data_IF_669412160583
#
_entry.id   IF_669412160583
#
_cell.length_a   1.000
_cell.length_b   1.000
_cell.length_c   1.000
_cell.angle_alpha   90.00
_cell.angle_beta   90.00
_cell.angle_gamma   90.00
#
_symmetry.space_group_name_H-M   'P 1'
#
loop_
_entity.id
_entity.type
_entity.pdbx_description
1 polymer ?
#
# COMPACT_ATOMS: atom_id res chain seq x y z
N UNK A 1 14.24 -75.02 49.51
CA UNK A 1 13.76 -74.37 48.09
C UNK A 1 14.11 -72.84 48.12
N UNK A 2 14.98 -73.16 46.82
CA UNK A 2 16.19 -71.98 46.36
C UNK A 2 15.18 -71.09 45.64
N UNK A 3 15.12 -69.71 45.87
CA UNK A 3 14.34 -68.96 45.13
C UNK A 3 15.02 -68.07 43.91
N UNK A 4 15.01 -68.39 42.42
CA UNK A 4 15.59 -68.02 41.52
C UNK A 4 14.96 -66.22 41.37
N UNK A 5 15.89 -65.48 41.39
CA UNK A 5 15.60 -64.32 40.85
C UNK A 5 15.95 -64.09 39.07
N UNK A 6 14.43 -63.73 38.58
CA UNK A 6 14.83 -63.34 37.07
C UNK A 6 15.29 -61.86 37.01
N UNK A 7 16.69 -61.82 36.19
CA UNK A 7 16.93 -60.23 35.72
C UNK A 7 16.23 -60.22 34.37
N UNK A 8 15.32 -59.30 34.29
CA UNK A 8 14.38 -59.08 33.33
C UNK A 8 15.74 -57.26 32.65
N UNK A 9 16.32 -57.85 31.44
CA UNK A 9 17.16 -56.74 30.76
C UNK A 9 15.97 -55.68 29.49
N UNK A 10 15.75 -55.03 30.15
CA UNK A 10 15.08 -53.73 29.24
C UNK A 10 16.18 -53.58 28.25
N UNK A 11 16.47 -53.79 27.13
CA UNK A 11 16.44 -53.03 25.37
C UNK A 11 16.13 -52.05 25.38
N UNK A 12 16.87 -50.76 25.85
CA UNK A 12 15.72 -49.96 25.07
C UNK A 12 16.45 -49.60 23.79
N UNK A 13 15.50 -49.54 22.27
CA UNK A 13 15.98 -49.46 21.23
C UNK A 13 15.67 -47.95 20.85
N UNK A 14 16.84 -47.14 21.47
CA UNK A 14 16.48 -46.13 20.37
C UNK A 14 16.65 -45.78 19.02
N UNK A 15 15.52 -45.59 18.35
CA UNK A 15 14.92 -45.26 17.16
C UNK A 15 15.85 -43.69 16.97
N UNK A 16 17.20 -43.75 16.40
CA UNK A 16 16.83 -42.24 16.20
C UNK A 16 16.23 -42.12 14.37
N UNK A 17 15.01 -41.33 15.04
CA UNK A 17 14.17 -40.90 13.50
C UNK A 17 15.51 -40.26 12.62
N UNK A 18 16.33 -40.47 11.34
CA UNK A 18 16.87 -39.38 10.94
C UNK A 18 15.30 -38.57 10.23
N UNK A 19 15.64 -37.39 10.69
CA UNK A 19 14.72 -36.16 9.80
C UNK A 19 15.88 -36.05 8.57
N UNK A 20 15.44 -36.78 7.49
CA UNK A 20 15.90 -36.54 6.57
C UNK A 20 15.88 -35.05 5.79
N UNK A 21 16.36 -34.42 6.10
CA UNK A 21 16.39 -33.02 5.50
C UNK A 21 16.66 -33.05 3.95
N UNK A 22 15.13 -33.25 3.12
CA UNK A 22 15.17 -33.20 1.94
C UNK A 22 15.40 -31.89 1.28
N UNK A 23 16.80 -31.80 0.62
CA UNK A 23 17.08 -30.50 -0.06
C UNK A 23 16.17 -30.10 -1.11
N UNK A 24 15.23 -29.16 -0.71
CA UNK A 24 14.37 -28.15 -1.39
C UNK A 24 15.00 -26.77 -1.09
N UNK A 25 14.34 -26.19 -2.65
CA UNK A 25 14.57 -25.00 -2.95
C UNK A 25 13.83 -24.06 -2.14
N UNK A 26 14.24 -22.98 -0.85
CA UNK A 26 13.56 -22.28 -0.77
C UNK A 26 14.15 -21.06 -1.01
N UNK A 27 13.06 -19.91 -1.34
CA UNK A 27 13.28 -18.88 -1.44
C UNK A 27 13.19 -17.77 -0.68
N UNK A 28 14.00 -16.95 0.02
CA UNK A 28 14.11 -15.80 1.49
C UNK A 28 13.73 -14.52 0.19
N UNK A 29 12.84 -13.87 0.66
CA UNK A 29 12.33 -12.41 0.23
C UNK A 29 12.91 -11.68 0.55
N UNK A 30 13.81 -11.52 2.00
CA UNK A 30 14.90 -11.18 2.61
C UNK A 30 16.51 -10.97 1.84
N UNK A 31 16.70 -12.39 1.64
CA UNK A 31 18.32 -12.89 0.86
C UNK A 31 18.48 -13.01 -0.41
N UNK A 32 17.33 -13.68 -0.77
CA UNK A 32 17.31 -14.56 -2.23
C UNK A 32 16.66 -13.22 -3.50
N UNK A 33 16.42 -12.03 -2.92
CA UNK A 33 16.02 -11.56 -4.21
C UNK A 33 16.46 -10.26 -3.87
N UNK A 34 17.84 -10.34 -5.15
CA UNK A 34 18.44 -9.10 -5.37
C UNK A 34 18.57 -8.26 -6.18
N UNK A 35 18.70 -7.27 -5.99
CA UNK A 35 18.66 -6.16 -6.95
C UNK A 35 19.46 -5.86 -8.27
N UNK A 36 18.52 -5.33 -9.46
CA UNK A 36 17.30 -4.89 -9.38
C UNK A 36 16.13 -6.69 -9.80
N UNK A 37 15.29 -6.47 -8.63
CA UNK A 37 14.49 -7.45 -8.52
C UNK A 37 13.45 -7.59 -9.36
N UNK A 38 13.63 -9.29 -9.98
CA UNK A 38 12.50 -9.82 -11.05
C UNK A 38 10.72 -10.01 -10.27
N UNK A 39 9.81 -9.96 -11.15
CA UNK A 39 8.66 -10.55 -10.81
C UNK A 39 9.26 -11.73 -10.80
N UNK A 40 8.21 -12.66 -9.83
CA UNK A 40 8.23 -14.15 -9.07
C UNK A 40 7.34 -14.96 -9.40
N UNK A 41 6.90 -16.05 -9.34
CA UNK A 41 6.30 -17.42 -9.36
C UNK A 41 4.91 -17.21 -9.89
N UNK A 42 3.97 -16.38 -9.47
CA UNK A 42 2.95 -16.34 -9.87
C UNK A 42 1.67 -15.14 -10.08
N UNK A 43 2.89 -13.71 -9.65
CA UNK A 43 2.64 -12.30 -9.60
C UNK A 43 0.86 -12.07 -9.06
N UNK A 44 1.48 -12.19 -7.73
CA UNK A 44 1.11 -11.84 -6.31
C UNK A 44 -0.88 -12.15 -6.19
N UNK A 45 -0.43 -14.04 -5.52
CA UNK A 45 -0.90 -14.29 -4.34
C UNK A 45 -0.41 -15.51 -3.77
N UNK A 46 0.20 -15.72 -2.78
CA UNK A 46 0.69 -16.45 -1.78
C UNK A 46 1.43 -16.60 -1.20
N UNK A 47 1.30 -15.97 1.10
CA UNK A 47 2.40 -16.20 1.60
C UNK A 47 3.27 -16.39 2.20
N UNK A 48 4.46 -15.89 2.62
CA UNK A 48 5.44 -16.92 3.79
C UNK A 48 7.01 -16.03 3.55
N UNK A 49 7.61 -15.91 4.97
CA UNK A 49 8.74 -15.31 4.73
C UNK A 49 9.85 -16.04 3.86
N UNK A 50 9.28 -17.09 3.09
CA UNK A 50 10.14 -17.77 2.02
C UNK A 50 9.39 -18.92 1.51
N UNK A 51 9.70 -19.19 0.47
CA UNK A 51 8.91 -20.56 -0.75
C UNK A 51 9.03 -21.45 -0.96
N UNK A 52 8.99 -22.58 -0.42
CA UNK A 52 9.12 -23.96 -0.66
C UNK A 52 9.02 -24.18 -2.27
N UNK A 53 9.85 -24.51 -3.04
CA UNK A 53 9.94 -24.25 -4.33
C UNK A 53 9.96 -25.80 -5.11
N UNK A 54 10.28 -27.16 -4.58
CA UNK A 54 10.58 -28.15 -4.15
C UNK A 54 9.92 -28.69 -5.18
N UNK A 55 10.56 -29.55 -6.36
CA UNK A 55 9.75 -29.97 -7.72
C UNK A 55 9.06 -28.71 -8.64
N UNK A 56 9.06 -27.32 -8.41
CA UNK A 56 8.49 -26.16 -8.72
C UNK A 56 8.89 -26.08 -9.91
N UNK A 57 8.27 -25.22 -11.13
CA UNK A 57 8.69 -24.31 -12.37
C UNK A 57 8.71 -22.72 -11.41
N UNK A 58 9.55 -22.08 -11.23
CA UNK A 58 9.60 -20.34 -10.63
C UNK A 58 9.12 -19.78 -12.28
N UNK A 59 8.22 -19.15 -12.82
CA UNK A 59 8.26 -18.13 -13.62
C UNK A 59 9.07 -16.54 -12.91
N UNK A 60 9.86 -16.33 -13.73
CA UNK A 60 10.48 -14.63 -13.65
C UNK A 60 10.23 -13.60 -14.84
N UNK A 61 9.90 -12.57 -14.22
CA UNK A 61 10.06 -11.64 -15.82
C UNK A 61 10.39 -10.41 -14.91
N UNK A 62 10.85 -9.57 -15.91
CA UNK A 62 11.76 -8.05 -15.85
C UNK A 62 11.10 -7.24 -17.04
N UNK A 63 9.61 -6.84 -16.96
CA UNK A 63 9.10 -5.85 -17.68
C UNK A 63 9.88 -4.67 -18.19
N UNK A 64 9.70 -4.36 -18.85
CA UNK A 64 10.71 -3.71 -19.97
C UNK A 64 11.74 -3.98 -20.52
N UNK A 65 12.22 -4.98 -19.53
CA UNK A 65 13.67 -5.24 -19.87
C UNK A 65 13.93 -6.46 -19.96
N UNK A 66 15.51 -6.94 -19.77
CA UNK A 66 15.64 -8.46 -19.90
C UNK A 66 16.53 -8.93 -18.38
N UNK A 67 15.93 -10.33 -17.90
CA UNK A 67 16.13 -11.30 -16.89
C UNK A 67 17.72 -11.50 -17.07
N UNK A 68 18.51 -11.25 -16.41
CA UNK A 68 20.27 -11.35 -16.34
C UNK A 68 20.01 -12.92 -15.27
N UNK A 69 21.20 -13.47 -15.59
CA UNK A 69 21.62 -14.94 -14.68
C UNK A 69 23.27 -14.78 -14.65
N UNK A 70 23.16 -14.86 -13.54
CA UNK A 70 25.18 -14.17 -13.13
C UNK A 70 25.13 -13.10 -13.32
N UNK A 71 24.32 -12.54 -13.51
CA UNK A 71 25.11 -10.94 -14.75
C UNK A 71 25.15 -11.13 -16.04
N UNK A 72 24.73 -12.19 -16.44
CA UNK A 72 24.41 -12.33 -18.19
C UNK A 72 23.38 -12.48 -18.21
N UNK A 73 22.96 -11.56 -19.85
CA UNK A 73 21.73 -11.84 -19.78
C UNK A 73 21.18 -12.74 -20.67
N UNK A 74 19.74 -13.25 -20.53
CA UNK A 74 19.40 -14.56 -21.21
C UNK A 74 18.50 -13.94 -22.36
N UNK A 75 18.57 -12.55 -23.20
CA UNK A 75 18.14 -12.81 -24.27
C UNK A 75 16.23 -12.22 -23.99
N UNK A 76 15.71 -12.89 -22.90
CA UNK A 76 14.14 -12.35 -22.70
C UNK A 76 14.07 -11.82 -21.63
N UNK A 77 12.91 -10.98 -21.38
CA UNK A 77 12.23 -10.34 -20.55
C UNK A 77 11.49 -11.35 -19.37
N UNK A 78 11.13 -12.76 -19.89
CA UNK A 78 11.42 -13.30 -19.03
C UNK A 78 11.70 -14.77 -18.89
N UNK A 79 11.77 -15.60 -17.97
CA UNK A 79 12.24 -17.49 -17.82
C UNK A 79 11.75 -17.82 -16.68
N UNK A 80 12.39 -19.18 -17.03
CA UNK A 80 11.65 -20.13 -15.88
C UNK A 80 12.80 -21.07 -15.09
N UNK A 81 12.62 -21.01 -13.81
CA UNK A 81 13.78 -21.37 -13.29
C UNK A 81 13.09 -22.55 -12.56
N UNK A 82 14.03 -24.02 -12.79
CA UNK A 82 13.53 -25.12 -12.14
C UNK A 82 14.19 -25.70 -10.71
N UNK A 83 13.55 -25.96 -9.89
CA UNK A 83 14.60 -26.41 -8.36
C UNK A 83 14.73 -27.50 -9.10
N UNK A 84 16.50 -27.19 -8.04
CA UNK A 84 17.12 -29.06 -8.60
C UNK A 84 18.62 -28.83 -6.93
N UNK A 85 17.50 -29.28 -5.93
CA UNK A 85 17.72 -29.30 -4.70
C UNK A 85 18.15 -28.30 -3.97
N UNK A 86 18.86 -27.90 -3.99
CA UNK A 86 18.90 -25.74 -3.22
C UNK A 86 19.15 -24.92 -4.15
N UNK A 87 19.27 -25.29 -5.47
CA UNK A 87 19.77 -24.14 -6.43
C UNK A 87 18.42 -24.17 -7.73
N UNK A 88 18.96 -23.36 -8.46
CA UNK A 88 17.80 -22.91 -9.63
C UNK A 88 18.54 -22.99 -10.89
N UNK A 89 17.85 -24.52 -12.34
CA UNK A 89 18.07 -24.39 -13.10
C UNK A 89 17.39 -23.59 -14.27
N UNK A 90 18.07 -22.43 -15.00
CA UNK A 90 17.64 -21.61 -15.60
C UNK A 90 18.50 -20.99 -16.96
N UNK A 91 18.05 -21.12 -18.40
CA UNK A 91 18.76 -21.13 -19.18
C UNK A 91 20.25 -21.67 -19.37
N UNK A 92 20.16 -23.25 -18.88
CA UNK A 92 21.15 -24.35 -19.03
C UNK A 92 22.11 -24.03 -17.37
N UNK A 93 21.84 -22.68 -17.16
CA UNK A 93 22.90 -22.61 -15.52
C UNK A 93 22.12 -23.16 -14.42
N UNK A 94 23.29 -23.26 -13.31
CA UNK A 94 21.83 -23.71 -11.72
C UNK A 94 23.14 -22.64 -10.96
N UNK A 95 21.99 -21.95 -10.54
CA UNK A 95 22.64 -20.34 -10.00
C UNK A 95 21.65 -20.60 -8.43
N UNK A 96 21.71 -19.73 -7.77
CA UNK A 96 20.94 -19.66 -6.32
C UNK A 96 19.91 -18.73 -6.82
N UNK A 97 18.98 -18.76 -6.61
CA UNK A 97 17.71 -17.35 -6.84
C UNK A 97 18.38 -16.27 -7.12
N UNK A 98 19.38 -15.87 -5.80
CA UNK A 98 20.02 -14.22 -5.86
C UNK A 98 20.58 -14.26 -6.99
N UNK A 99 21.13 -15.04 -7.79
CA UNK A 99 21.75 -14.32 -9.34
C UNK A 99 20.89 -14.46 -10.57
N UNK A 100 19.65 -14.53 -10.20
CA UNK A 100 18.22 -14.29 -11.03
C UNK A 100 17.74 -13.00 -10.84
N UNK A 101 18.06 -12.23 -11.69
CA UNK A 101 17.99 -9.97 -11.69
C UNK A 101 17.55 -9.75 -12.82
N UNK A 102 16.98 -8.77 -12.77
CA UNK A 102 16.48 -7.93 -13.95
C UNK A 102 17.68 -7.01 -14.67
N UNK A 103 18.39 -6.28 -15.71
CA UNK A 103 18.95 -5.73 -16.09
C UNK A 103 18.83 -4.30 -15.67
N UNK A 104 17.43 -3.64 -15.69
CA UNK A 104 17.26 -2.91 -14.20
C UNK A 104 16.03 -3.30 -13.89
N UNK A 105 15.42 -1.77 -12.90
CA UNK A 105 14.14 -2.26 -12.25
C UNK A 105 12.48 -2.44 -12.92
N UNK A 106 11.86 -3.67 -12.94
CA UNK A 106 11.09 -3.88 -13.67
C UNK A 106 10.00 -2.33 -13.60
N UNK A 107 9.41 -2.55 -15.41
CA UNK A 107 8.50 -1.27 -15.45
C UNK A 107 7.68 -1.60 -14.91
N UNK A 108 7.33 -0.61 -14.38
CA UNK A 108 5.57 -0.89 -13.82
C UNK A 108 4.68 0.50 -14.37
N UNK A 109 3.76 0.24 -14.73
CA UNK A 109 2.91 1.42 -15.42
C UNK A 109 1.54 2.03 -14.81
N UNK A 110 0.96 2.89 -14.66
CA UNK A 110 -0.56 3.54 -14.46
C UNK A 110 -1.21 3.46 -15.96
N UNK A 111 -2.36 2.79 -15.80
CA UNK A 111 -3.39 3.14 -17.28
C UNK A 111 -5.06 3.09 -16.85
N UNK A 112 -5.95 3.76 -17.89
CA UNK A 112 -7.32 3.87 -17.62
C UNK A 112 -7.29 2.25 -18.02
N UNK A 113 -8.64 1.97 -17.28
CA UNK A 113 -9.02 -0.03 -17.76
C UNK A 113 -9.93 0.48 -18.66
N UNK A 114 -10.78 1.95 -19.22
CA UNK A 114 -11.59 1.51 -20.23
C UNK A 114 -12.66 1.76 -19.54
N UNK A 115 -13.00 0.75 -17.98
CA UNK A 115 -14.17 0.62 -17.44
C UNK A 115 -14.38 2.14 -16.66
N UNK A 116 -15.87 1.91 -15.78
CA UNK A 116 -16.25 3.19 -15.06
C UNK A 116 -16.27 2.79 -13.28
N UNK A 117 -16.04 3.24 -12.71
CA UNK A 117 -16.00 3.35 -10.78
C UNK A 117 -17.38 4.00 -10.44
N UNK A 118 -18.13 3.80 -9.60
CA UNK A 118 -19.21 4.01 -9.00
C UNK A 118 -20.06 5.01 -10.16
N UNK A 119 -20.63 4.35 -11.16
CA UNK A 119 -21.09 5.01 -12.22
C UNK A 119 -20.47 6.12 -12.98
N UNK A 120 -19.81 6.68 -12.71
CA UNK A 120 -19.73 8.09 -13.61
C UNK A 120 -17.81 8.37 -13.38
N UNK A 121 -17.20 7.64 -12.45
CA UNK A 121 -15.67 7.91 -12.59
C UNK A 121 -15.01 6.83 -12.99
N UNK A 122 -13.46 7.05 -14.14
CA UNK A 122 -13.29 6.55 -14.59
C UNK A 122 -12.48 5.55 -13.46
N UNK A 123 -12.29 4.08 -13.62
CA UNK A 123 -11.20 3.23 -13.42
C UNK A 123 -9.85 3.28 -13.93
N UNK A 124 -9.38 3.21 -13.00
CA UNK A 124 -7.71 3.17 -13.33
C UNK A 124 -7.43 2.02 -12.67
N UNK A 125 -6.43 1.24 -13.21
CA UNK A 125 -5.31 0.38 -12.69
C UNK A 125 -3.58 0.44 -12.55
N UNK A 126 -2.87 0.57 -11.70
CA UNK A 126 -1.40 -0.05 -11.63
C UNK A 126 -0.79 -1.42 -11.79
N UNK A 127 0.31 -1.64 -12.17
CA UNK A 127 0.84 -2.82 -12.31
C UNK A 127 1.89 -3.03 -13.68
N UNK A 128 1.98 -4.62 -13.71
CA UNK A 128 3.64 -4.40 -14.64
C UNK A 128 2.70 -5.31 -15.72
N UNK A 129 3.18 -5.04 -17.21
CA UNK A 129 2.64 -5.40 -18.53
C UNK A 129 4.20 -6.94 -18.69
N UNK A 130 3.35 -7.83 -18.94
CA UNK A 130 4.45 -9.40 -18.71
C UNK A 130 4.05 -9.52 -20.24
N UNK A 131 4.31 -9.56 -21.46
CA UNK A 131 3.71 -9.85 -22.05
C UNK A 131 2.46 -9.19 -22.83
N UNK A 132 1.59 -9.91 -23.20
CA UNK A 132 -0.05 -9.82 -23.17
C UNK A 132 -0.58 -9.58 -22.16
N UNK A 133 -0.11 -9.72 -20.86
CA UNK A 133 -0.76 -9.79 -19.38
C UNK A 133 -0.36 -8.80 -18.29
N UNK A 134 -1.37 -8.47 -17.83
CA UNK A 134 -1.48 -6.89 -16.76
C UNK A 134 -1.32 -7.24 -15.57
N UNK A 135 -0.14 -7.88 -14.91
CA UNK A 135 -0.06 -7.89 -13.63
C UNK A 135 -0.69 -6.86 -12.72
N UNK A 136 -2.06 -6.32 -12.66
CA UNK A 136 -2.33 -5.61 -11.54
C UNK A 136 -1.74 -5.75 -10.05
N UNK A 137 -1.85 -4.70 -9.85
CA UNK A 137 -0.85 -4.42 -7.95
C UNK A 137 -2.33 -4.03 -7.31
N UNK A 138 -2.88 -2.77 -7.97
CA UNK A 138 -4.18 -2.20 -7.14
C UNK A 138 -4.85 -1.66 -8.05
N UNK A 139 -6.40 -1.05 -7.79
CA UNK A 139 -7.08 -0.62 -8.82
C UNK A 139 -7.75 1.07 -8.09
N UNK A 140 -7.94 1.81 -8.94
CA UNK A 140 -7.97 3.00 -7.96
C UNK A 140 -9.42 3.83 -9.10
N UNK A 141 -10.18 4.27 -8.47
CA UNK A 141 -11.50 5.15 -8.67
C UNK A 141 -11.05 6.64 -9.22
N UNK A 142 -10.59 7.37 -10.72
CA UNK A 142 -10.22 8.76 -11.07
C UNK A 142 -11.84 9.06 -11.05
N UNK A 143 -11.00 10.61 -10.47
CA UNK A 143 -11.86 11.85 -10.78
C UNK A 143 -11.16 12.80 -11.70
N UNK A 144 -11.82 12.45 -12.81
CA UNK A 144 -10.72 13.42 -14.18
C UNK A 144 -11.01 15.13 -13.61
N UNK A 145 -12.75 15.34 -13.60
CA UNK A 145 -12.54 16.47 -13.24
C UNK A 145 -11.98 17.46 -11.96
N UNK A 146 -12.03 16.66 -11.42
CA UNK A 146 -11.04 17.31 -10.26
C UNK A 146 -9.66 16.70 -10.01
N UNK A 147 -9.00 15.71 -10.92
CA UNK A 147 -8.11 15.16 -11.12
C UNK A 147 -7.38 14.74 -9.93
N UNK A 148 -8.24 13.79 -9.39
CA UNK A 148 -8.18 13.07 -8.04
C UNK A 148 -8.47 11.76 -7.98
N UNK A 149 -7.84 10.79 -6.82
CA UNK A 149 -8.62 9.61 -7.04
C UNK A 149 -9.32 9.45 -5.42
N UNK A 150 -10.35 8.84 -6.05
CA UNK A 150 -11.83 8.57 -4.89
C UNK A 150 -11.28 7.22 -4.19
N UNK A 151 -10.50 6.50 -4.25
CA UNK A 151 -10.09 5.55 -3.43
C UNK A 151 -9.26 4.71 -4.70
N UNK A 152 -8.26 3.78 -3.69
CA UNK A 152 -7.60 2.79 -4.52
C UNK A 152 -7.77 1.37 -3.50
N UNK A 153 -8.02 0.19 -4.13
CA UNK A 153 -8.04 -1.15 -3.64
C UNK A 153 -7.04 -2.25 -3.92
N UNK A 154 -6.61 -2.95 -3.19
CA UNK A 154 -5.69 -4.12 -3.24
C UNK A 154 -6.04 -5.02 -2.42
N UNK A 155 -5.27 -6.33 -2.61
CA UNK A 155 -5.12 -7.13 -1.74
C UNK A 155 -4.11 -7.03 -0.54
N UNK A 156 -4.30 -6.77 0.51
CA UNK A 156 -3.58 -7.01 1.78
C UNK A 156 -3.34 -8.93 2.48
N UNK A 157 -2.02 -9.29 2.24
CA UNK A 157 -2.03 -10.49 2.40
C UNK A 157 -1.31 -10.95 3.44
N UNK A 158 -1.72 -12.11 4.09
CA UNK A 158 -1.87 -12.36 5.41
C UNK A 158 0.11 -12.65 5.81
N UNK A 159 0.53 -12.75 5.09
CA UNK A 159 2.41 -12.87 5.28
C UNK A 159 2.71 -11.40 5.00
N UNK A 160 2.18 -10.38 5.60
CA UNK A 160 2.84 -8.82 5.48
C UNK A 160 3.52 -8.63 6.07
N UNK A 161 4.12 -9.64 7.45
CA UNK A 161 5.02 -9.18 8.35
C UNK A 161 6.41 -8.92 7.85
N UNK A 162 6.33 -10.37 6.32
CA UNK A 162 7.42 -10.52 5.63
C UNK A 162 8.44 -9.59 4.46
N UNK A 163 7.60 -8.24 4.56
CA UNK A 163 7.70 -7.69 3.34
C UNK A 163 9.20 -7.02 3.20
N UNK A 164 9.57 -6.64 2.07
CA UNK A 164 11.09 -5.97 2.03
C UNK A 164 11.35 -4.31 2.56
N UNK A 165 12.27 -4.48 3.75
CA UNK A 165 12.22 -3.15 4.54
C UNK A 165 13.40 -2.79 3.61
N UNK A 166 13.18 -1.50 3.98
CA UNK A 166 14.71 -0.60 3.18
C UNK A 166 14.61 -0.47 1.97
N UNK A 167 13.93 -0.91 0.63
CA UNK A 167 13.74 -1.33 -0.79
C UNK A 167 13.64 0.31 -1.39
N UNK A 168 15.12 0.13 -2.35
CA UNK A 168 14.84 1.52 -3.02
C UNK A 168 13.57 2.17 -3.41
N UNK A 169 13.60 3.71 -2.76
CA UNK A 169 11.92 4.08 -3.49
C UNK A 169 12.34 5.19 -4.68
N UNK A 170 11.58 5.03 -5.90
CA UNK A 170 11.83 5.75 -7.39
C UNK A 170 11.16 7.50 -6.30
N UNK A 171 11.33 7.67 -7.85
CA UNK A 171 10.54 9.39 -7.68
C UNK A 171 9.16 8.92 -8.05
N UNK A 172 8.14 9.72 -7.76
CA UNK A 172 6.44 9.61 -7.96
C UNK A 172 6.63 10.12 -9.35
N UNK A 173 5.70 9.42 -10.37
CA UNK A 173 5.34 9.57 -12.24
C UNK A 173 3.92 9.80 -12.04
N UNK A 174 3.70 10.82 -12.54
CA UNK A 174 2.59 11.51 -13.07
C UNK A 174 1.63 10.97 -13.71
N UNK A 175 2.39 10.28 -14.83
CA UNK A 175 1.27 9.21 -15.61
C UNK A 175 0.85 10.34 -17.00
N UNK A 176 0.42 9.29 -18.22
CA UNK A 176 -0.06 9.80 -19.51
C UNK A 176 -1.37 10.13 -19.13
N UNK A 177 -2.52 11.29 -19.40
CA UNK A 177 -3.33 10.80 -19.93
C UNK A 177 -4.47 11.46 -18.29
N UNK A 178 -3.94 11.47 -16.85
CA UNK A 178 -4.69 11.28 -16.00
C UNK A 178 -4.79 12.89 -15.35
N UNK A 179 -3.66 13.79 -15.93
CA UNK A 179 -3.13 15.33 -15.33
C UNK A 179 -3.65 16.17 -16.51
N UNK A 180 -4.28 17.52 -16.67
CA UNK A 180 -4.09 18.31 -17.39
C UNK A 180 -3.28 19.59 -16.82
N UNK A 181 -3.10 19.32 -15.44
CA UNK A 181 -1.78 20.23 -15.21
C UNK A 181 -0.52 19.25 -15.47
N UNK A 182 0.69 20.28 -15.66
CA UNK A 182 1.81 19.93 -15.81
C UNK A 182 2.35 20.35 -14.57
N UNK A 183 3.78 19.28 -14.48
CA UNK A 183 4.74 19.43 -13.61
C UNK A 183 3.58 19.03 -12.10
N UNK A 184 3.24 17.97 -12.44
CA UNK A 184 2.48 17.68 -10.44
C UNK A 184 3.67 17.95 -9.37
N UNK A 185 4.63 17.15 -9.78
CA UNK A 185 5.55 17.17 -8.37
C UNK A 185 5.58 18.84 -8.18
N UNK A 186 5.99 19.30 -8.76
CA UNK A 186 6.19 20.91 -8.67
C UNK A 186 5.01 21.37 -7.37
N UNK A 187 3.82 21.05 -7.90
CA UNK A 187 2.33 21.75 -7.01
C UNK A 187 3.05 20.93 -5.54
N UNK A 188 3.64 19.94 -5.26
CA UNK A 188 3.88 19.67 -3.46
C UNK A 188 5.07 20.15 -2.91
N UNK A 189 5.65 21.03 -3.71
CA UNK A 189 6.81 21.58 -2.96
C UNK A 189 6.08 22.62 -2.65
N UNK A 190 6.56 23.09 -0.78
CA UNK A 190 6.16 24.76 -0.44
C UNK A 190 6.38 25.43 -0.33
N UNK A 191 7.33 25.39 -1.45
CA UNK A 191 7.00 27.27 -2.22
C UNK A 191 5.91 27.69 -3.07
N UNK A 192 5.79 26.23 -4.16
CA UNK A 192 4.29 26.44 -4.62
C UNK A 192 3.11 26.11 -4.02
N UNK A 193 2.80 25.23 -2.96
CA UNK A 193 2.07 25.14 -2.00
C UNK A 193 1.78 26.15 -1.25
N UNK A 194 2.85 27.29 -0.47
CA UNK A 194 2.59 28.56 0.01
C UNK A 194 2.01 29.16 -1.06
N UNK A 195 2.50 29.57 -2.05
CA UNK A 195 2.05 30.71 -3.19
C UNK A 195 0.45 30.56 -3.00
N UNK A 196 -0.02 29.37 -3.37
CA UNK A 196 -1.29 28.90 -4.11
C UNK A 196 -1.94 28.98 -3.02
N UNK A 197 -1.80 28.18 -1.56
CA UNK A 197 -2.78 28.09 -0.73
C UNK A 197 -2.90 29.49 0.12
N UNK A 198 -1.68 30.63 -0.16
CA UNK A 198 -2.36 31.62 0.48
C UNK A 198 -2.64 32.97 -0.45
N UNK A 199 -2.95 32.80 -1.98
CA UNK A 199 -3.61 33.12 -2.19
C UNK A 199 -5.28 32.75 -2.62
N UNK A 200 -5.09 31.86 -1.99
CA UNK A 200 -6.49 30.69 -2.04
C UNK A 200 -7.48 31.48 -0.64
N UNK A 201 -6.87 32.16 0.52
CA UNK A 201 -6.98 31.92 2.10
C UNK A 201 -6.80 33.90 1.65
N UNK A 202 -6.16 34.66 1.03
CA UNK A 202 -6.15 36.34 1.45
C UNK A 202 -4.83 36.40 1.86
N UNK A 203 -3.92 35.64 2.18
CA UNK A 203 -2.60 35.30 2.80
C UNK A 203 -1.63 36.47 2.11
N UNK A 204 -0.66 37.37 2.54
CA UNK A 204 0.57 37.61 1.39
C UNK A 204 1.20 35.88 1.20
N UNK A 205 1.36 36.24 -0.02
CA UNK A 205 2.33 34.88 -0.56
C UNK A 205 3.44 34.28 -0.21
N UNK A 206 4.19 35.30 0.61
CA UNK A 206 5.28 34.85 1.61
C UNK A 206 5.11 34.28 3.05
N UNK A 207 3.84 34.03 3.17
CA UNK A 207 3.43 34.00 4.87
C UNK A 207 3.34 32.29 4.80
N UNK A 208 4.34 32.29 6.23
CA UNK A 208 4.72 31.04 6.48
C UNK A 208 2.98 30.20 7.51
N UNK A 209 1.91 31.16 7.88
CA UNK A 209 0.98 30.70 8.55
C UNK A 209 0.54 29.19 8.63
N UNK A 210 0.15 28.95 7.56
CA UNK A 210 -0.06 27.89 7.70
C UNK A 210 0.75 26.26 6.55
N UNK A 211 1.69 26.53 5.16
CA UNK A 211 2.69 26.17 4.91
C UNK A 211 4.03 26.72 5.42
N UNK A 212 4.46 25.42 6.71
CA UNK A 212 5.90 26.35 7.14
C UNK A 212 7.06 26.38 6.10
N UNK A 213 8.01 26.74 6.54
CA UNK A 213 9.22 27.49 5.81
C UNK A 213 9.86 25.89 6.06
N UNK A 214 10.00 24.96 7.16
CA UNK A 214 10.46 23.96 7.52
C UNK A 214 9.33 23.22 8.40
N UNK A 215 10.19 21.88 8.41
CA UNK A 215 9.39 21.34 9.28
C UNK A 215 7.88 20.33 8.93
N UNK A 216 7.03 19.66 9.39
CA UNK A 216 6.27 18.78 8.84
C UNK A 216 4.82 19.61 8.28
N UNK A 217 4.54 20.30 8.23
CA UNK A 217 3.12 21.81 8.06
C UNK A 217 3.61 22.14 7.06
N UNK A 218 3.02 21.20 6.23
CA UNK A 218 3.19 21.12 4.23
C UNK A 218 2.24 20.08 3.70
N UNK A 219 1.88 19.83 3.07
CA UNK A 219 0.65 18.50 2.05
C UNK A 219 2.33 18.05 1.59
N UNK A 220 1.91 16.32 1.76
CA UNK A 220 2.87 15.53 1.55
C UNK A 220 1.89 15.03 -0.05
N UNK A 221 2.96 13.84 -0.58
CA UNK A 221 2.13 12.97 -1.61
C UNK A 221 1.76 11.92 -0.49
N UNK A 222 0.85 11.64 0.17
CA UNK A 222 0.16 10.81 1.12
C UNK A 222 -0.53 9.88 0.22
N UNK A 223 0.19 8.77 0.35
CA UNK A 223 -0.26 7.32 -0.73
C UNK A 223 -1.41 6.48 -0.06
N UNK A 224 -2.37 6.44 -1.24
CA UNK A 224 -3.71 6.06 -1.04
C UNK A 224 -3.41 4.16 -0.48
N UNK A 225 -2.85 3.18 -1.32
CA UNK A 225 -2.30 2.48 -1.29
C UNK A 225 -0.24 2.49 -0.70
N UNK A 226 -0.17 2.36 0.24
CA UNK A 226 1.58 2.23 0.51
C UNK A 226 2.47 1.59 0.26
N UNK A 227 3.45 1.67 0.36
CA UNK A 227 4.43 1.37 -0.08
C UNK A 227 4.91 0.28 0.89
N UNK A 228 4.69 0.17 2.06
CA UNK A 228 4.61 -1.13 2.60
C UNK A 228 3.44 -1.58 2.99
N UNK A 229 2.32 -1.71 2.24
CA UNK A 229 1.42 -2.63 2.00
C UNK A 229 1.61 -3.78 0.91
N UNK A 230 2.81 -4.12 0.41
CA UNK A 230 3.49 -5.34 -0.20
C UNK A 230 4.18 -5.62 0.09
N UNK A 231 4.57 -6.56 0.03
CA UNK A 231 5.70 -7.78 0.02
C UNK A 231 7.16 -7.61 -0.50
N UNK A 232 6.87 -7.46 -1.99
CA UNK A 232 8.21 -7.50 -2.95
C UNK A 232 8.71 -5.97 -3.15
N UNK A 233 9.72 -5.83 -3.03
CA UNK A 233 10.23 -4.52 -3.37
C UNK A 233 9.70 -4.00 -4.90
N UNK A 234 9.47 -4.89 -5.40
CA UNK A 234 8.78 -4.29 -7.41
C UNK A 234 7.73 -3.88 -7.21
N UNK A 235 6.73 -4.57 -6.41
CA UNK A 235 5.33 -3.95 -6.30
C UNK A 235 5.27 -2.62 -5.20
N UNK A 236 6.32 -2.86 -4.55
CA UNK A 236 7.07 -1.35 -3.60
C UNK A 236 6.97 -0.11 -4.67
N UNK A 237 7.91 -0.55 -5.31
CA UNK A 237 7.85 0.69 -6.64
C UNK A 237 6.50 1.00 -7.25
N UNK A 238 5.91 -0.05 -7.55
CA UNK A 238 4.75 0.46 -8.12
C UNK A 238 3.93 1.53 -7.79
N UNK A 239 3.97 1.58 -6.20
CA UNK A 239 2.98 2.51 -5.42
C UNK A 239 3.15 4.05 -5.74
N UNK A 240 4.09 4.05 -6.82
CA UNK A 240 4.74 5.90 -6.63
C UNK A 240 4.47 6.66 -7.56
N UNK A 241 2.80 6.51 -7.69
CA UNK A 241 2.49 7.48 -9.11
C UNK A 241 1.36 8.34 -8.32
N UNK A 242 0.98 9.44 -8.52
CA UNK A 242 0.05 10.69 -8.23
C UNK A 242 -0.88 10.32 -8.67
N UNK A 243 -1.56 9.27 -8.90
CA UNK A 243 -2.69 8.95 -8.85
C UNK A 243 -2.68 7.91 -7.66
N UNK A 244 -1.94 7.65 -7.03
CA UNK A 244 -2.06 6.70 -5.83
C UNK A 244 -1.92 7.85 -4.75
N UNK A 245 -1.78 8.96 -4.83
CA UNK A 245 -1.57 10.25 -4.02
C UNK A 245 -2.28 11.35 -3.31
N UNK A 246 -2.44 11.74 -2.28
CA UNK A 246 -3.72 12.31 -2.01
C UNK A 246 -2.73 13.88 -1.57
N UNK A 247 -2.92 15.15 -1.61
CA UNK A 247 -2.24 15.96 -0.58
C UNK A 247 -2.85 15.97 0.84
N UNK A 248 -1.67 15.05 1.62
CA UNK A 248 -2.36 15.13 2.85
C UNK A 248 -1.59 15.73 3.94
N UNK A 249 -1.13 16.45 4.80
CA UNK A 249 -0.41 16.67 5.58
C UNK A 249 0.49 16.00 6.12
N UNK A 250 1.67 16.74 6.11
CA UNK A 250 2.80 15.82 6.42
C UNK A 250 2.82 15.26 7.86
N UNK A 251 2.42 16.00 8.90
CA UNK A 251 2.11 15.72 10.36
C UNK A 251 1.45 14.34 10.88
N UNK A 252 0.54 14.82 9.60
CA UNK A 252 -0.62 13.67 9.99
C UNK A 252 -0.30 12.33 9.02
N UNK A 253 0.06 12.54 7.78
CA UNK A 253 0.86 11.23 7.12
C UNK A 253 1.97 10.51 8.03
N UNK A 254 2.95 11.27 8.45
CA UNK A 254 3.91 10.44 9.02
C UNK A 254 3.68 10.18 10.41
N UNK A 255 2.26 10.98 10.59
CA UNK A 255 2.35 10.16 12.36
C UNK A 255 0.89 9.25 12.98
N UNK A 256 -0.14 9.86 12.60
CA UNK A 256 -1.72 9.06 12.92
C UNK A 256 -1.77 8.23 11.84
N UNK A 257 -1.43 8.42 10.47
CA UNK A 257 -1.93 7.68 9.26
C UNK A 257 -1.17 6.59 9.30
N UNK A 258 0.60 6.80 9.40
CA UNK A 258 1.26 5.83 9.83
C UNK A 258 1.14 4.59 10.44
N UNK A 259 0.03 5.34 11.57
CA UNK A 259 0.11 4.29 12.88
C UNK A 259 -1.04 3.50 12.24
N UNK A 260 -2.40 4.09 11.55
CA UNK A 260 -3.49 3.13 10.82
C UNK A 260 -2.92 2.51 10.21
N UNK A 261 -2.12 2.43 9.08
CA UNK A 261 -1.68 1.79 8.02
C UNK A 261 -0.59 0.43 8.46
N UNK A 262 0.09 0.89 9.83
CA UNK A 262 0.95 0.07 10.04
C UNK A 262 0.07 -1.59 11.61
N UNK A 263 -1.30 -0.65 11.98
CA UNK A 263 -1.72 -1.53 12.89
C UNK A 263 -3.10 -2.47 11.62
N UNK A 264 -3.01 -2.20 10.57
CA UNK A 264 -3.90 -2.65 9.46
C UNK A 264 -2.96 -4.08 9.08
N UNK A 265 -1.55 -3.88 9.04
CA UNK A 265 -0.23 -4.75 8.57
C UNK A 265 -0.57 -5.96 9.75
N UNK A 266 -0.27 -5.21 10.51
CA UNK A 266 -0.39 -6.31 11.78
C UNK A 266 -1.75 -6.64 13.04
N UNK A 267 -3.05 -6.46 12.11
CA UNK A 267 -3.97 -7.03 12.02
C UNK A 267 -4.18 -8.55 11.10
N UNK A 268 -3.83 -7.64 9.83
CA UNK A 268 -3.19 -8.93 8.66
C UNK A 268 -2.50 -9.92 8.88
N UNK A 269 -1.22 -9.96 9.43
CA UNK A 269 -0.14 -10.73 9.71
C UNK A 269 -0.52 -11.70 11.09
N UNK A 270 -0.53 -10.79 12.18
CA UNK A 270 -0.76 -11.74 13.62
C UNK A 270 -2.43 -12.90 13.29
N UNK A 271 -3.08 -12.28 12.93
CA UNK A 271 -4.42 -13.06 12.61
C UNK A 271 -4.45 -14.44 11.40
N UNK A 272 -3.57 -13.64 10.45
CA UNK A 272 -3.68 -14.94 9.32
C UNK A 272 -4.66 -14.44 8.31
N UNK A 273 -4.92 -13.34 7.86
CA UNK A 273 -5.76 -12.64 7.08
C UNK A 273 -5.47 -12.21 5.93
N UNK A 274 -6.29 -12.83 4.75
CA UNK A 274 -5.64 -11.91 3.74
C UNK A 274 -6.80 -11.03 3.64
N UNK A 275 -6.73 -9.75 3.63
CA UNK A 275 -8.07 -8.58 3.78
C UNK A 275 -8.16 -7.77 2.20
N UNK A 276 -9.21 -7.76 1.65
CA UNK A 276 -9.33 -6.11 0.97
C UNK A 276 -9.39 -5.00 1.60
N UNK A 277 -8.26 -4.28 1.21
CA UNK A 277 -8.19 -2.80 1.68
C UNK A 277 -8.95 -1.92 0.39
N UNK A 278 -10.01 -1.11 0.74
CA UNK A 278 -9.84 0.25 0.66
C UNK A 278 -9.35 1.30 1.09
N UNK A 279 -8.43 2.11 0.09
CA UNK A 279 -7.97 3.21 0.91
C UNK A 279 -8.66 4.49 0.23
N UNK A 280 -9.46 5.40 0.53
CA UNK A 280 -10.06 6.94 0.06
C UNK A 280 -10.00 7.71 0.68
N UNK A 281 -10.59 8.90 -0.47
CA UNK A 281 -11.14 10.22 0.50
C UNK A 281 -12.67 10.60 0.85
N UNK A 282 -12.64 11.68 1.45
CA UNK A 282 -14.13 12.50 1.49
C UNK A 282 -14.03 13.81 1.91
N UNK A 283 -14.91 14.92 0.85
CA UNK A 283 -14.60 16.39 0.89
C UNK A 283 -13.41 17.06 0.63
N UNK A 284 -13.38 18.44 0.89
CA UNK A 284 -12.40 19.15 0.37
C UNK A 284 -12.12 20.14 1.98
N UNK A 285 -10.62 19.94 2.40
CA UNK A 285 -10.18 20.49 3.87
C UNK A 285 -10.25 22.28 3.56
N UNK A 286 -10.32 22.39 4.75
CA UNK A 286 -11.17 24.56 4.23
C UNK A 286 -10.21 24.26 5.49
N UNK A 287 -9.80 26.09 5.38
CA UNK A 287 -9.00 27.00 6.31
C UNK A 287 -9.70 28.59 6.19
N UNK A 288 -10.01 28.92 7.61
CA UNK A 288 -10.67 30.56 7.51
C UNK A 288 -9.99 31.75 6.24
N UNK A 289 -10.25 32.09 5.95
CA UNK A 289 -9.52 33.24 4.77
C UNK A 289 -9.14 34.16 5.84
N UNK A 290 -8.09 34.94 5.76
CA UNK A 290 -7.09 36.01 6.38
C UNK A 290 -8.46 37.32 6.78
N UNK A 291 -9.14 37.52 5.81
CA UNK A 291 -10.45 38.78 6.21
C UNK A 291 -11.62 38.47 6.51
N UNK A 292 -12.17 37.86 6.29
CA UNK A 292 -13.43 36.75 6.29
C UNK A 292 -13.66 36.06 7.27
N UNK A 293 -13.23 35.15 7.49
CA UNK A 293 -13.18 33.92 8.45
C UNK A 293 -14.13 33.23 7.65
N UNK A 294 -14.60 33.36 6.59
CA UNK A 294 -15.07 32.41 5.73
C UNK A 294 -14.38 31.03 5.68
N UNK A 295 -14.91 29.96 5.57
CA UNK A 295 -14.13 28.34 5.13
C UNK A 295 -13.46 28.53 3.71
N UNK A 296 -12.40 28.74 3.41
CA UNK A 296 -12.02 27.82 1.31
C UNK A 296 -11.61 26.41 1.89
N UNK A 297 -12.13 26.56 0.93
CA UNK A 297 -11.43 25.05 0.16
C UNK A 297 -9.76 24.99 -0.16
N UNK A 298 -9.33 24.07 -0.34
CA UNK A 298 -7.81 24.19 0.01
C UNK A 298 -7.40 23.28 -1.66
N UNK A 299 -6.84 23.49 -2.49
CA UNK A 299 -6.39 22.93 -3.83
C UNK A 299 -4.84 23.10 -4.54
N UNK A 300 -4.06 22.01 -4.73
CA UNK A 300 -3.32 22.47 -4.90
C UNK A 300 -2.98 22.82 -6.55
N UNK A 301 -3.70 22.36 -7.31
CA UNK A 301 -3.93 23.26 -8.79
C UNK A 301 -4.95 24.60 -8.68
N UNK A 302 -4.04 25.72 -8.87
CA UNK A 302 -5.66 26.77 -9.19
C UNK A 302 -4.91 27.93 -10.43
N UNK A 303 -5.89 27.70 -11.34
CA UNK A 303 -5.77 28.71 -12.41
C UNK A 303 -6.75 29.11 -12.80
N UNK A 304 -6.90 30.48 -12.76
CA UNK A 304 -8.33 31.38 -13.05
C UNK A 304 -9.61 30.66 -11.94
N UNK A 305 -10.91 30.25 -12.35
CA UNK A 305 -11.49 29.16 -11.80
C UNK A 305 -11.43 27.97 -11.83
N UNK A 306 -10.50 27.21 -12.93
CA UNK A 306 -10.51 25.72 -11.91
C UNK A 306 -9.60 25.35 -11.31
N UNK A 307 -9.82 24.81 -10.60
CA UNK A 307 -9.37 23.98 -9.34
C UNK A 307 -8.74 22.36 -9.68
N UNK A 308 -7.87 21.89 -9.33
CA UNK A 308 -7.87 20.49 -9.26
C UNK A 308 -6.93 20.03 -8.14
N UNK A 309 -6.93 18.63 -8.14
CA UNK A 309 -6.24 18.51 -6.46
C UNK A 309 -6.00 18.63 -5.64
N UNK A 310 -7.65 18.75 -5.00
CA UNK A 310 -8.11 19.21 -3.83
C UNK A 310 -7.32 18.19 -2.86
N UNK A 311 -7.04 19.12 -1.25
CA UNK A 311 -7.17 18.48 -0.32
C UNK A 311 -7.94 17.76 0.46
N UNK A 312 -8.08 16.48 0.35
CA UNK A 312 -9.57 15.95 1.14
C UNK A 312 -9.47 16.39 2.23
N UNK A 313 -10.63 16.34 2.65
CA UNK A 313 -11.15 17.06 4.19
C UNK A 313 -10.88 15.72 5.25
N UNK A 314 -11.22 14.46 4.64
CA UNK A 314 -11.00 13.02 5.24
C UNK A 314 -10.24 11.67 4.77
N UNK A 315 -9.67 11.26 5.04
CA UNK A 315 -8.65 10.45 4.53
C UNK A 315 -9.30 8.69 5.34
N UNK A 316 -9.41 7.73 4.40
CA UNK A 316 -10.51 6.75 5.42
C UNK A 316 -9.24 5.84 4.69
N UNK A 317 -9.50 4.52 5.47
CA UNK A 317 -9.36 3.14 5.07
C UNK A 317 -10.09 2.00 5.51
N UNK A 318 -11.11 1.29 4.83
CA UNK A 318 -11.86 0.36 5.02
C UNK A 318 -10.85 -1.02 4.61
N UNK A 319 -10.94 -1.42 5.94
CA UNK A 319 -10.61 -3.13 5.98
C UNK A 319 -11.75 -4.13 5.88
N UNK A 320 -11.33 -5.26 4.97
CA UNK A 320 -12.91 -6.01 4.91
C UNK A 320 -12.22 -7.44 4.24
N UNK A 321 -12.73 -8.14 5.62
CA UNK A 321 -12.42 -9.85 5.07
C UNK A 321 -13.37 -10.03 4.66
N UNK A 322 -12.94 -10.77 3.49
CA UNK A 322 -13.94 -11.35 2.22
C UNK A 322 -14.36 -12.73 2.95
N UNK A 323 -14.42 -13.45 3.59
CA UNK A 323 -13.98 -14.85 4.00
C UNK A 323 -15.22 -14.51 5.01
N UNK A 324 -14.97 -14.04 5.73
CA UNK A 324 -15.83 -13.97 7.04
C UNK A 324 -16.97 -12.73 7.10
N UNK A 325 -16.97 -11.50 5.66
CA UNK A 325 -17.67 -10.83 5.61
C UNK A 325 -17.64 -9.67 6.87
N UNK A 326 -16.61 -9.52 7.77
CA UNK A 326 -16.48 -8.54 8.42
C UNK A 326 -15.33 -7.57 7.99
N UNK A 327 -16.04 -6.40 8.15
CA UNK A 327 -15.22 -5.10 7.89
C UNK A 327 -15.42 -4.01 8.83
N UNK A 328 -14.01 -3.01 9.05
CA UNK A 328 -14.67 -1.89 9.82
C UNK A 328 -14.15 -0.38 8.89
N UNK A 329 -14.22 0.33 9.25
CA UNK A 329 -13.71 1.77 8.50
C UNK A 329 -13.00 2.76 9.35
N UNK A 330 -11.83 3.24 9.19
CA UNK A 330 -10.51 4.01 9.97
C UNK A 330 -10.54 4.79 9.09
N UNK A 331 -11.17 6.31 9.94
CA UNK A 331 -11.28 7.90 9.38
C UNK A 331 -10.09 8.38 10.26
N UNK A 332 -9.92 9.62 9.09
CA UNK A 332 -8.49 10.72 9.57
C UNK A 332 -8.89 11.50 9.29
N UNK A 333 -8.88 13.10 10.23
CA UNK A 333 -9.62 13.93 9.46
C UNK A 333 -7.80 15.27 8.76
N UNK A 334 -8.02 15.32 8.03
CA UNK A 334 -6.60 15.68 7.58
C UNK A 334 -6.72 17.20 7.65
N UNK A 335 -6.60 17.89 8.75
CA UNK A 335 -6.41 19.29 8.96
C UNK A 335 -5.49 19.25 10.67
N UNK A 336 -4.56 19.47 10.61
CA UNK A 336 -4.01 19.85 11.56
C UNK A 336 -4.50 20.97 12.17
N UNK A 337 -5.07 21.94 12.17
CA UNK A 337 -5.51 23.52 12.23
C UNK A 337 -6.59 23.19 12.60
N UNK A 338 -7.32 21.93 12.76
CA UNK A 338 -8.75 21.52 13.32
C UNK A 338 -8.06 21.35 15.01
N UNK A 339 -8.73 22.28 16.04
CA UNK A 339 -9.10 22.22 17.40
C UNK A 339 -10.29 21.75 18.10
N UNK A 340 -11.37 21.49 17.18
CA UNK A 340 -12.52 20.61 17.34
C UNK A 340 -12.77 19.82 16.18
N UNK A 341 -12.47 18.09 16.04
CA UNK A 341 -13.22 17.60 15.20
C UNK A 341 -14.67 17.33 15.22
N UNK A 342 -15.27 17.48 15.76
CA UNK A 342 -16.58 17.10 16.29
C UNK A 342 -17.57 17.21 14.92
N UNK A 343 -17.19 18.18 14.14
CA UNK A 343 -17.97 18.37 12.90
C UNK A 343 -17.57 17.44 12.10
N UNK A 344 -16.33 16.75 11.77
CA UNK A 344 -15.70 15.80 10.95
C UNK A 344 -15.72 14.63 11.50
N UNK A 345 -16.66 14.22 12.48
CA UNK A 345 -17.44 12.94 12.68
C UNK A 345 -18.52 12.55 11.92
N UNK A 346 -18.18 11.18 11.07
CA UNK A 346 -19.18 11.14 10.51
C UNK A 346 -20.58 9.89 10.60
N UNK A 347 -19.79 9.39 11.94
CA UNK A 347 -20.70 8.25 12.10
C UNK A 347 -20.53 7.70 13.65
N UNK A 348 -20.63 6.77 14.36
CA UNK A 348 -20.70 6.62 15.96
C UNK A 348 -19.40 6.25 15.42
N UNK A 349 -18.54 6.88 16.47
CA UNK A 349 -17.13 6.12 17.04
C UNK A 349 -17.44 4.38 17.68
N UNK A 350 -16.72 3.77 16.97
CA UNK A 350 -16.94 2.23 17.85
C UNK A 350 -15.30 1.75 18.04
N UNK A 351 -14.34 2.65 18.01
CA UNK A 351 -12.90 2.34 17.70
C UNK A 351 -12.46 1.27 19.19
N UNK A 352 -13.42 1.70 20.41
CA UNK A 352 -13.74 0.94 21.50
C UNK A 352 -13.56 -0.58 20.93
N UNK A 353 -14.04 -0.96 20.36
CA UNK A 353 -14.22 -2.42 19.78
C UNK A 353 -12.86 -2.85 19.39
N UNK A 354 -12.19 -1.95 18.94
CA UNK A 354 -10.97 -2.76 18.04
C UNK A 354 -10.28 -2.42 18.90
N UNK A 355 -9.29 -4.20 18.67
CA UNK A 355 -8.59 -4.54 19.95
C UNK A 355 -7.19 -4.38 19.56
N UNK A 356 -7.08 -4.59 18.18
CA UNK A 356 -5.99 -4.07 17.34
C UNK A 356 -5.24 -2.75 17.06
N UNK A 357 -6.03 -1.72 17.23
CA UNK A 357 -5.56 -0.01 16.78
C UNK A 357 -4.91 0.59 18.04
N UNK A 358 -3.90 1.11 17.50
CA UNK A 358 -3.12 2.19 18.62
C UNK A 358 -2.59 3.25 18.21
N UNK A 359 -3.28 3.81 17.71
CA UNK A 359 -3.36 5.30 17.13
C UNK A 359 -3.93 6.46 18.19
N UNK A 360 -3.53 7.40 18.24
CA UNK A 360 -4.54 8.23 19.12
C UNK A 360 -5.70 8.94 18.41
N UNK A 361 -6.56 8.38 19.43
CA UNK A 361 -7.81 8.88 18.68
C UNK A 361 -8.54 10.18 19.34
N UNK A 362 -7.96 11.15 19.32
CA UNK A 362 -8.60 12.45 20.36
C UNK A 362 -7.57 13.76 20.19
N UNK A 363 -6.11 13.59 19.10
CA UNK A 363 -5.62 13.99 19.63
C UNK A 363 -5.23 15.05 17.91
N UNK A 364 -6.13 16.16 17.68
CA UNK A 364 -5.71 17.13 16.92
C UNK A 364 -4.65 17.27 16.05
N UNK A 365 -3.74 18.25 16.86
CA UNK A 365 -2.67 18.27 16.31
C UNK A 365 -1.59 17.22 15.77
N UNK A 366 -1.89 16.05 15.81
CA UNK A 366 -0.83 14.87 14.99
C UNK A 366 -1.90 13.76 14.38
N UNK A 367 -3.35 14.55 14.36
CA UNK A 367 -4.63 14.14 13.26
C UNK A 367 -5.73 13.26 14.29
N UNK A 368 -6.56 13.61 14.31
CA UNK A 368 -7.76 13.02 14.81
C UNK A 368 -8.25 11.87 14.01
N UNK A 369 -8.20 10.55 14.63
CA UNK A 369 -8.60 9.42 14.04
C UNK A 369 -9.94 8.25 14.44
N UNK A 370 -10.77 7.97 14.12
CA UNK A 370 -11.68 7.24 14.19
C UNK A 370 -12.14 6.05 13.59
N UNK A 371 -13.55 5.41 14.04
CA UNK A 371 -13.61 4.35 13.92
C UNK A 371 -15.43 4.27 13.68
N UNK A 372 -15.68 3.89 12.52
CA UNK A 372 -17.10 3.57 12.20
C UNK A 372 -17.34 1.84 11.39
N UNK A 373 -18.54 1.58 11.78
CA UNK A 373 -19.37 0.54 11.50
C UNK A 373 -19.31 0.59 9.59
N UNK A 374 -18.96 -0.12 8.21
CA UNK A 374 -19.18 -0.14 7.49
C UNK A 374 -20.76 0.74 6.87
N UNK A 375 -21.71 0.27 7.54
CA UNK A 375 -23.40 0.35 7.02
C UNK A 375 -22.99 2.09 7.25
N UNK A 376 -22.50 2.12 8.75
CA UNK A 376 -22.86 3.69 9.48
C UNK A 376 -22.16 4.90 8.14
N UNK A 377 -20.52 3.80 7.99
CA UNK A 377 -19.79 4.81 7.50
C UNK A 377 -20.46 4.97 5.41
N UNK A 378 -21.15 4.18 4.86
CA UNK A 378 -22.07 4.29 3.88
C UNK A 378 -22.52 5.39 3.99
N UNK A 379 -23.48 5.80 4.92
CA UNK A 379 -24.27 6.72 5.09
C UNK A 379 -23.95 8.28 4.54
N UNK A 380 -22.83 8.14 4.76
CA UNK A 380 -22.16 9.60 4.10
C UNK A 380 -21.08 9.54 3.12
N UNK A 381 -20.12 8.63 2.96
CA UNK A 381 -19.33 8.19 1.70
C UNK A 381 -19.58 7.28 0.85
N UNK A 382 -20.37 7.77 0.26
CA UNK A 382 -20.65 6.84 -1.05
C UNK A 382 -19.56 6.46 -2.19
N UNK A 383 -18.56 7.08 -1.86
CA UNK A 383 -17.76 6.65 -2.76
C UNK A 383 -16.63 5.05 -2.57
N UNK A 384 -17.21 4.67 -1.28
CA UNK A 384 -16.65 3.18 -0.75
C UNK A 384 -17.64 2.51 -2.04
N UNK A 385 -16.80 1.05 -2.79
CA UNK A 385 -17.60 0.38 -4.09
C UNK A 385 -18.83 -0.82 -2.63
N UNK A 386 -19.94 -1.05 -3.15
CA UNK A 386 -20.63 -2.03 -2.44
C UNK A 386 -20.22 -3.18 -2.28
N UNK A 387 -20.18 -3.85 -1.20
CA UNK A 387 -20.55 -5.15 -0.76
C UNK A 387 -20.79 -5.67 0.29
N UNK A 388 -21.21 -6.95 0.46
CA UNK A 388 -21.85 -7.38 1.89
C UNK A 388 -20.77 -7.17 2.97
N UNK A 389 -21.48 -7.47 3.95
CA UNK A 389 -21.12 -6.80 5.57
C UNK A 389 -21.82 -7.49 6.61
N UNK A 390 -21.39 -8.38 7.29
CA UNK A 390 -22.10 -9.20 8.48
C UNK A 390 -21.93 -8.80 9.52
N UNK A 391 -20.65 -8.19 10.06
CA UNK A 391 -19.91 -7.89 11.23
C UNK A 391 -19.05 -7.16 10.75
N UNK A 392 -18.40 -6.37 12.42
CA UNK A 392 -17.46 -5.41 12.44
C UNK A 392 -16.08 -6.22 12.42
N UNK A 393 -14.95 -5.99 12.17
CA UNK A 393 -13.76 -6.31 12.21
C UNK A 393 -13.19 -6.02 13.09
N UNK A 394 -13.51 -6.63 14.58
CA UNK A 394 -12.97 -6.14 15.91
C UNK A 394 -11.83 -6.83 16.88
#
# INVERSE_FOLDING_TARGET
>A
MELKVFAVIFVSIFVLSASTVRAACTISINRDLSDPQPLWRYYFISGGNGIDAENQLVDVACPGNSVLVDGVSIGAATGQARCSSTRFVISGKTVPFSSITCNSHATHTARLTGSSCLSSYQEAEIGFLVGSRFIRTMVLCWDRALQRTLYSQFTLTKTIAGYQSGYPRPSFIQGSGFFTATGIDNLYTQNTQRTTINGLLGLPAGSYQYIAQSGNYFLSRGHLTAKTDYLYGSQQRSTFYFINAIPQWQVINAYVWGTVEQNVRDLASRRSLDLTVYTGVHGVSTLPHATTGQQVELYLYVSGTARGIPVPRLTWKVVYNPLTRAGVAIITVNNPYVFDASKDVICTNICNQLTWTTFQQTNAAVGYSYCCSIPDFRRTVTSLPSFDVTQVLT
#
